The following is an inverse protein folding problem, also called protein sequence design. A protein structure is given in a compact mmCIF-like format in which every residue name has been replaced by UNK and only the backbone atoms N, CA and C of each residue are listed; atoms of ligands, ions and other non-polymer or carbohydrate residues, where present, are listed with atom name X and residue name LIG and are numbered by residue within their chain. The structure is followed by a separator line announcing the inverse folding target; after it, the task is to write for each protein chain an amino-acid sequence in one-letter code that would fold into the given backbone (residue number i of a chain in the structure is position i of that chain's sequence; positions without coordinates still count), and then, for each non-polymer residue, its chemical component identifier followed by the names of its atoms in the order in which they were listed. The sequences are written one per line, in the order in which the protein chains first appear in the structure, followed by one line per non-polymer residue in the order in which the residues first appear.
data_IF_991826702634
#
_entry.id   IF_991826702634
#
_cell.length_a   1.000
_cell.length_b   1.000
_cell.length_c   1.000
_cell.angle_alpha   90.00
_cell.angle_beta   90.00
_cell.angle_gamma   90.00
#
_symmetry.space_group_name_H-M   'P 1'
#
loop_
_entity.id
_entity.type
_entity.pdbx_description
1 polymer ?
#
# COMPACT_ATOMS: atom_id res chain seq x y z
N UNK A 1 -25.68 -22.03 8.04
CA UNK A 1 -26.05 -20.78 7.48
C UNK A 1 -24.66 -20.08 8.00
N UNK A 2 -25.00 -19.55 9.40
CA UNK A 2 -23.59 -19.06 10.10
C UNK A 2 -22.40 -19.16 10.40
N UNK A 3 -21.88 -20.64 9.70
CA UNK A 3 -20.37 -21.10 9.51
C UNK A 3 -19.99 -20.18 8.06
N UNK A 4 -20.58 -20.14 6.78
CA UNK A 4 -20.55 -19.32 5.22
C UNK A 4 -20.48 -17.87 5.77
N UNK A 5 -21.23 -17.44 6.72
CA UNK A 5 -21.23 -16.35 6.98
C UNK A 5 -19.69 -15.63 7.80
N UNK A 6 -19.33 -16.64 8.48
CA UNK A 6 -17.77 -16.19 8.88
C UNK A 6 -16.75 -16.51 8.26
N UNK A 7 -16.89 -16.96 6.97
CA UNK A 7 -15.75 -17.34 6.08
C UNK A 7 -15.74 -16.44 5.31
N UNK A 8 -16.56 -15.39 4.94
CA UNK A 8 -17.19 -14.25 4.14
C UNK A 8 -16.35 -12.98 4.50
N UNK A 9 -16.90 -13.39 6.30
CA UNK A 9 -16.22 -11.92 6.71
C UNK A 9 -14.43 -11.78 7.13
N UNK A 10 -14.12 -12.93 7.08
CA UNK A 10 -12.44 -13.18 7.39
C UNK A 10 -11.45 -11.96 6.88
N UNK A 11 -11.36 -11.86 5.51
CA UNK A 11 -10.87 -10.78 4.42
C UNK A 11 -11.02 -9.56 5.18
N UNK A 12 -12.40 -9.41 5.67
CA UNK A 12 -12.93 -7.69 6.47
C UNK A 12 -11.53 -7.54 7.86
N UNK A 13 -11.57 -9.01 8.40
CA UNK A 13 -10.99 -8.70 10.10
C UNK A 13 -9.31 -8.57 9.59
N UNK A 14 -8.97 -9.40 8.02
CA UNK A 14 -7.77 -9.99 8.39
C UNK A 14 -6.85 -8.72 6.72
N UNK A 15 -7.60 -8.14 6.50
CA UNK A 15 -7.02 -7.15 5.37
C UNK A 15 -6.68 -5.85 6.20
N UNK A 16 -5.35 -5.93 5.66
CA UNK A 16 -4.16 -4.40 6.16
C UNK A 16 -5.59 -3.49 6.43
N UNK A 17 -4.79 -2.37 6.87
CA UNK A 17 -5.02 -0.99 7.04
C UNK A 17 -5.52 0.06 5.84
N UNK A 18 -5.69 0.44 5.37
CA UNK A 18 -6.15 1.14 4.12
C UNK A 18 -5.53 2.83 4.71
N UNK A 19 -4.67 2.96 3.98
CA UNK A 19 -4.12 5.04 4.30
C UNK A 19 -3.73 5.56 3.29
N UNK A 20 -3.22 6.68 3.46
CA UNK A 20 -3.68 7.48 1.60
C UNK A 20 -2.54 7.25 0.94
N UNK A 21 -1.52 6.33 0.84
CA UNK A 21 -0.41 5.47 -0.07
C UNK A 21 -0.80 4.18 -0.65
N UNK A 22 -1.53 3.47 0.06
CA UNK A 22 -2.27 2.07 0.24
C UNK A 22 -2.65 1.28 0.93
N UNK A 23 -2.45 -0.27 0.75
CA UNK A 23 -2.76 -1.08 2.24
C UNK A 23 -1.61 -1.43 2.82
N UNK A 24 -1.70 -1.02 4.33
CA UNK A 24 -0.62 -1.52 5.01
C UNK A 24 -0.97 -2.18 6.44
N UNK A 25 0.04 -2.16 7.32
CA UNK A 25 -0.64 -3.13 8.33
C UNK A 25 0.01 -1.79 9.64
N UNK A 26 0.15 -0.60 9.21
CA UNK A 26 -0.10 0.58 9.72
C UNK A 26 -0.68 1.54 9.08
N UNK A 27 -1.36 2.52 9.93
CA UNK A 27 -2.58 3.12 9.69
C UNK A 27 -2.07 4.43 9.12
N UNK A 28 -0.84 5.18 9.69
CA UNK A 28 0.16 6.21 9.11
C UNK A 28 0.90 5.88 8.45
N UNK A 29 1.21 6.54 7.30
CA UNK A 29 2.50 5.98 6.63
C UNK A 29 3.54 6.64 7.19
N UNK A 30 4.78 5.94 7.41
CA UNK A 30 5.76 6.67 8.36
C UNK A 30 6.61 7.13 6.97
N UNK A 31 6.63 8.84 7.04
CA UNK A 31 7.74 8.76 5.77
C UNK A 31 8.81 9.53 6.52
N UNK A 32 10.07 9.39 5.92
CA UNK A 32 11.16 10.87 6.71
C UNK A 32 11.02 12.09 5.39
N UNK A 33 11.07 12.71 6.10
CA UNK A 33 10.99 14.19 5.55
C UNK A 33 12.22 14.97 5.84
N UNK A 34 13.33 15.06 4.89
CA UNK A 34 14.92 15.22 5.19
C UNK A 34 15.37 16.23 4.40
N UNK A 35 16.37 17.52 4.10
CA UNK A 35 16.97 18.44 3.17
C UNK A 35 17.93 17.54 3.48
N UNK A 36 18.74 17.42 1.96
CA UNK A 36 19.84 17.18 1.66
C UNK A 36 20.76 18.42 1.97
N UNK A 37 22.57 18.10 1.67
CA UNK A 37 23.09 19.38 2.00
C UNK A 37 23.28 19.92 0.61
N UNK A 38 22.38 19.84 -0.06
CA UNK A 38 22.58 20.90 -1.30
C UNK A 38 20.78 22.00 -0.76
N UNK A 39 20.42 21.30 0.22
CA UNK A 39 19.08 22.08 0.22
C UNK A 39 18.03 21.42 -0.14
N UNK A 40 17.98 20.66 -0.92
CA UNK A 40 16.43 20.07 -1.52
C UNK A 40 15.94 18.80 -0.76
N UNK A 41 14.75 19.29 -0.65
CA UNK A 41 13.83 18.57 -0.14
C UNK A 41 13.67 16.95 -0.91
N UNK A 42 13.79 16.23 0.37
CA UNK A 42 13.54 14.80 0.39
C UNK A 42 12.35 14.25 0.66
N UNK A 43 11.56 13.30 0.93
CA UNK A 43 10.25 12.75 1.40
C UNK A 43 10.73 11.05 1.08
N UNK A 44 10.77 10.15 1.89
CA UNK A 44 11.19 8.73 1.39
C UNK A 44 10.23 8.45 2.33
N UNK A 45 9.40 7.30 1.95
CA UNK A 45 8.48 6.65 2.62
C UNK A 45 8.54 5.04 2.68
N UNK A 46 7.75 4.18 4.01
CA UNK A 46 8.06 2.85 3.70
C UNK A 46 7.30 2.39 3.02
N UNK A 47 7.07 1.26 2.33
CA UNK A 47 6.84 0.52 1.26
C UNK A 47 5.23 0.25 1.95
N UNK A 48 4.58 0.15 1.39
CA UNK A 48 2.81 -0.47 1.54
C UNK A 48 3.26 -2.11 1.34
N UNK A 49 2.03 -2.73 2.03
CA UNK A 49 1.90 -4.38 1.11
C UNK A 49 1.18 -4.02 -0.74
N UNK A 50 0.47 -2.96 -0.63
CA UNK A 50 0.23 -2.93 -1.82
C UNK A 50 0.55 -1.49 -2.18
N UNK A 51 1.09 -0.23 -2.55
CA UNK A 51 1.21 0.93 -2.97
C UNK A 51 -0.10 0.94 -4.52
N UNK A 52 -0.79 2.43 -4.10
CA UNK A 52 -1.60 2.47 -5.05
C UNK A 52 -0.98 2.99 -6.71
N UNK A 53 0.18 3.83 -6.30
CA UNK A 53 1.06 3.92 -7.70
C UNK A 53 1.36 2.55 -8.11
N UNK A 54 2.05 1.44 -7.72
CA UNK A 54 2.07 0.23 -8.48
C UNK A 54 0.64 -0.40 -9.09
N UNK A 55 -0.11 -0.30 -8.10
CA UNK A 55 -1.39 -0.99 -8.54
C UNK A 55 -1.69 0.30 -10.40
N UNK A 56 -1.85 1.45 -10.20
CA UNK A 56 -2.05 2.55 -11.12
C UNK A 56 -1.26 2.25 -12.68
N UNK A 57 0.06 2.08 -12.17
CA UNK A 57 1.29 1.76 -13.17
C UNK A 57 0.72 0.29 -13.91
N UNK A 58 0.28 -0.49 -13.00
CA UNK A 58 -0.38 -1.87 -13.33
C UNK A 58 -1.54 -1.68 -14.55
N UNK A 59 -2.44 -1.13 -13.91
CA UNK A 59 -3.54 -0.83 -14.76
C UNK A 59 -3.07 -0.01 -16.33
N UNK A 60 -1.96 0.99 -15.85
CA UNK A 60 -1.52 1.31 -17.39
C UNK A 60 -0.76 0.37 -18.13
N UNK A 61 0.57 0.11 -17.69
CA UNK A 61 1.13 -1.18 -18.78
C UNK A 61 0.75 -2.50 -18.26
N UNK A 62 -0.40 -3.20 -18.26
CA UNK A 62 -0.80 -4.46 -18.09
C UNK A 62 0.21 -5.54 -18.25
N UNK A 63 1.74 -5.21 -19.34
CA UNK A 63 2.38 -5.99 -19.69
C UNK A 63 3.71 -6.39 -19.15
N UNK A 64 3.92 -5.26 -18.46
CA UNK A 64 4.85 -5.44 -16.95
C UNK A 64 4.26 -5.89 -15.60
N UNK A 65 3.02 -6.11 -15.31
CA UNK A 65 2.91 -6.37 -13.90
C UNK A 65 3.11 -8.09 -13.98
N UNK A 66 3.23 -9.12 -14.89
CA UNK A 66 3.70 -10.33 -14.74
C UNK A 66 5.01 -10.78 -14.62
N UNK A 67 6.14 -9.61 -14.31
CA UNK A 67 7.47 -10.25 -13.92
C UNK A 67 7.29 -9.81 -12.40
N UNK A 68 6.81 -10.19 -11.38
CA UNK A 68 7.42 -10.23 -10.37
C UNK A 68 7.07 -11.47 -9.39
#
# INVERSE_FOLDING_TARGET
MKKKLLLFLLPFVAGGCFNERGVSLRYYSECEEYYDVQGYYHKECDKNIVDYSDVKEAFRNPIRGSVQ
#
